data_IF_434352496213
#
_entry.id   IF_434352496213
#
_cell.length_a   1.000
_cell.length_b   1.000
_cell.length_c   1.000
_cell.angle_alpha   90.00
_cell.angle_beta   90.00
_cell.angle_gamma   90.00
#
_symmetry.space_group_name_H-M   'P 1'
#
loop_
_entity.id
_entity.type
_entity.pdbx_description
1 polymer ?
#
# COMPACT_ATOMS: atom_id res chain seq x y z
N UNK A 1 2.42 14.69 1.24
CA UNK A 1 3.33 14.26 0.67
C UNK A 1 4.14 13.21 1.39
N UNK A 2 4.09 12.21 -0.04
CA UNK A 2 4.28 10.79 0.28
C UNK A 2 6.47 11.88 0.82
N UNK A 3 7.41 10.95 1.55
CA UNK A 3 8.26 11.28 1.76
C UNK A 3 9.46 9.54 2.10
N UNK A 4 10.68 9.84 2.08
CA UNK A 4 11.34 8.64 2.32
C UNK A 4 11.49 7.39 1.09
N UNK A 5 12.56 7.75 0.10
CA UNK A 5 12.32 6.61 -1.07
C UNK A 5 13.32 5.79 -0.98
N UNK A 6 13.63 5.49 0.23
CA UNK A 6 14.76 4.26 0.71
C UNK A 6 14.86 3.30 0.08
N UNK A 7 13.41 2.46 -0.09
CA UNK A 7 12.88 1.26 -0.84
C UNK A 7 12.13 1.36 -1.63
N UNK A 8 12.30 2.71 -2.69
CA UNK A 8 11.36 2.96 -3.59
C UNK A 8 12.06 2.21 -5.05
N UNK A 9 11.13 2.07 -6.31
CA UNK A 9 11.23 1.80 -7.12
C UNK A 9 10.91 2.70 -8.73
N UNK A 10 11.88 3.06 -9.18
CA UNK A 10 10.97 4.51 -10.53
C UNK A 10 11.58 3.43 -11.56
N UNK A 11 11.18 3.72 -13.08
CA UNK A 11 11.67 4.19 -14.20
C UNK A 11 11.62 5.65 -14.90
N UNK A 12 12.77 5.99 -15.20
CA UNK A 12 12.35 7.80 -15.98
C UNK A 12 13.65 7.18 -17.13
N UNK A 13 12.93 7.60 -18.32
CA UNK A 13 13.48 7.87 -19.84
C UNK A 13 14.34 6.21 -20.30
N UNK A 14 13.79 5.47 -19.67
CA UNK A 14 14.04 4.03 -19.83
C UNK A 14 15.41 3.36 -18.37
N UNK A 15 15.81 4.55 -17.75
CA UNK A 15 16.90 4.37 -16.83
C UNK A 15 16.20 3.99 -15.33
N UNK A 16 16.02 2.52 -15.21
CA UNK A 16 15.46 2.42 -13.75
C UNK A 16 16.57 2.24 -12.56
N UNK A 17 16.17 3.36 -11.62
CA UNK A 17 16.37 3.31 -10.24
C UNK A 17 15.50 2.77 -9.41
N UNK A 18 16.33 1.74 -8.52
CA UNK A 18 15.73 0.90 -7.63
C UNK A 18 17.06 0.44 -6.16
N UNK A 19 16.21 0.27 -5.10
CA UNK A 19 17.25 -0.40 -4.28
C UNK A 19 16.95 -1.62 -4.28
N UNK A 20 18.11 -2.76 -4.28
CA UNK A 20 18.00 -4.20 -3.92
C UNK A 20 18.05 -4.75 -2.61
N UNK A 21 16.81 -4.48 -1.90
CA UNK A 21 16.60 -5.84 -0.76
C UNK A 21 17.22 -7.14 -0.95
N UNK A 22 17.54 -7.76 -2.13
CA UNK A 22 18.13 -8.89 -1.62
C UNK A 22 19.69 -9.35 -0.65
N UNK A 23 19.77 -8.41 -0.72
CA UNK A 23 21.49 -8.55 0.13
C UNK A 23 21.20 -7.64 1.49
N UNK A 24 19.74 -7.57 1.72
CA UNK A 24 19.20 -7.17 3.16
C UNK A 24 18.07 -8.29 3.89
N UNK A 25 18.72 -9.51 4.48
CA UNK A 25 17.99 -10.31 5.24
C UNK A 25 17.67 -10.37 5.86
N UNK A 26 17.94 -8.73 7.05
CA UNK A 26 17.88 -8.64 8.26
C UNK A 26 16.13 -7.89 8.28
N UNK A 27 15.74 -7.41 7.05
CA UNK A 27 14.19 -6.43 7.24
C UNK A 27 13.05 -7.61 6.81
N UNK A 28 13.53 -8.76 6.68
CA UNK A 28 12.53 -10.03 6.78
C UNK A 28 12.14 -10.81 7.67
N UNK A 29 13.29 -10.83 8.53
CA UNK A 29 13.41 -11.31 10.12
C UNK A 29 12.58 -10.77 11.30
N UNK A 30 12.41 -9.20 10.85
CA UNK A 30 11.81 -8.47 12.06
C UNK A 30 10.27 -8.83 12.41
N UNK A 31 9.68 -8.84 13.13
CA UNK A 31 8.24 -8.71 13.60
C UNK A 31 7.99 -7.43 14.53
N UNK A 32 6.22 -8.37 14.92
CA UNK A 32 5.66 -6.86 15.85
C UNK A 32 4.88 -6.00 15.20
N UNK A 33 5.50 -5.71 14.11
CA UNK A 33 4.11 -4.65 13.19
C UNK A 33 4.23 -5.55 11.60
N UNK A 34 3.13 -5.13 11.07
CA UNK A 34 2.19 -5.46 10.26
C UNK A 34 3.10 -4.92 8.49
N UNK A 35 3.52 -4.35 9.29
CA UNK A 35 5.04 -3.74 8.02
C UNK A 35 6.11 -4.29 7.07
N UNK A 36 6.27 -5.67 8.39
CA UNK A 36 7.27 -6.53 8.36
C UNK A 36 6.99 -7.63 7.39
N UNK A 37 5.51 -8.01 7.53
CA UNK A 37 4.73 -8.61 6.38
C UNK A 37 4.76 -8.41 5.23
N UNK A 38 4.17 -6.49 4.72
CA UNK A 38 4.82 -6.38 4.14
C UNK A 38 5.42 -6.60 3.02
N UNK A 39 6.54 -6.82 3.83
CA UNK A 39 8.16 -6.62 3.26
C UNK A 39 8.27 -8.21 2.59
N UNK A 40 7.65 -9.15 3.28
CA UNK A 40 7.75 -10.62 2.98
C UNK A 40 7.03 -10.79 2.05
N UNK A 41 5.65 -10.19 2.04
CA UNK A 41 4.72 -10.58 1.06
C UNK A 41 5.01 -9.91 -0.61
N UNK A 42 5.81 -8.92 -0.28
CA UNK A 42 6.54 -8.27 -1.65
C UNK A 42 7.86 -9.09 -1.84
N UNK A 43 8.40 -9.54 -1.35
CA UNK A 43 9.93 -10.47 -1.26
C UNK A 43 9.05 -11.92 -2.06
N UNK A 44 8.14 -12.33 -1.98
CA UNK A 44 7.53 -13.94 -2.01
C UNK A 44 7.05 -13.50 -3.53
N UNK A 45 6.15 -12.36 -3.51
CA UNK A 45 5.80 -12.38 -4.55
C UNK A 45 6.39 -11.56 -6.20
N UNK A 46 7.78 -11.00 -5.64
CA UNK A 46 8.74 -10.66 -7.09
C UNK A 46 9.50 -12.09 -7.07
N UNK A 47 9.90 -12.92 -6.25
CA UNK A 47 10.63 -13.96 -6.21
C UNK A 47 11.71 -13.40 -6.30
N UNK A 48 12.21 -12.26 -4.91
CA UNK A 48 13.66 -11.71 -4.61
C UNK A 48 14.01 -10.53 -5.64
N UNK A 49 13.51 -10.86 -6.87
CA UNK A 49 14.10 -9.55 -7.89
C UNK A 49 13.06 -8.48 -7.61
N UNK A 50 14.22 -7.02 -7.21
CA UNK A 50 13.51 -5.79 -7.26
C UNK A 50 13.46 -4.99 -8.21
N UNK A 51 13.96 -5.48 -8.77
CA UNK A 51 14.35 -4.70 -10.38
C UNK A 51 13.13 -4.50 -10.89
N UNK A 52 11.98 -5.92 -11.59
CA UNK A 52 10.82 -5.65 -12.38
C UNK A 52 9.87 -4.65 -11.41
N UNK A 53 8.71 -3.73 -12.66
CA UNK A 53 8.02 -3.28 -12.31
C UNK A 53 6.86 -4.12 -11.35
N UNK A 54 6.60 -3.60 -10.36
CA UNK A 54 5.53 -5.10 -9.32
C UNK A 54 4.30 -3.96 -9.07
N UNK A 55 3.84 -3.07 -9.49
CA UNK A 55 2.75 -2.03 -8.69
C UNK A 55 1.52 -2.36 -8.06
N UNK A 56 1.75 -3.67 -7.61
CA UNK A 56 0.68 -4.40 -6.97
C UNK A 56 1.38 -4.24 -5.32
N UNK A 57 2.80 -3.88 -5.74
CA UNK A 57 3.48 -3.74 -3.87
C UNK A 57 2.82 -2.31 -3.34
N UNK A 58 2.63 -1.28 -4.00
CA UNK A 58 1.65 -0.17 -3.48
C UNK A 58 -0.08 -0.54 -2.83
N UNK A 59 -0.37 -1.28 -3.42
CA UNK A 59 -2.01 -2.02 -2.64
C UNK A 59 -1.74 -2.65 -1.39
N UNK A 60 -0.32 -3.26 -1.20
CA UNK A 60 0.02 -3.92 0.24
C UNK A 60 0.52 -2.71 1.17
N UNK A 61 1.39 -1.96 0.57
CA UNK A 61 1.41 -0.78 1.51
C UNK A 61 0.19 0.45 1.85
N UNK A 62 -0.88 0.37 0.69
CA UNK A 62 -2.16 1.22 0.88
C UNK A 62 -2.78 0.34 2.11
N UNK A 63 -3.17 -0.98 2.00
CA UNK A 63 -3.93 -2.02 2.89
C UNK A 63 -3.09 -1.75 4.59
N UNK A 64 -1.71 -1.50 4.27
CA UNK A 64 -1.10 -1.60 6.10
C UNK A 64 -1.48 -0.10 6.12
N UNK A 65 -2.06 1.06 5.57
CA UNK A 65 -1.95 2.08 6.09
C UNK A 65 -3.50 2.02 6.63
N UNK A 66 -4.53 1.44 5.91
CA UNK A 66 -5.73 1.43 6.43
C UNK A 66 -5.85 1.29 7.60
N UNK A 67 -4.95 -0.43 7.56
CA UNK A 67 -5.28 -0.91 8.67
C UNK A 67 -4.58 -0.06 10.05
N UNK A 68 -3.39 0.84 9.80
CA UNK A 68 -3.59 2.01 10.84
C UNK A 68 -4.02 2.84 11.51
N UNK A 69 -4.88 3.42 10.34
CA UNK A 69 -5.90 4.18 10.53
C UNK A 69 -7.08 3.81 10.92
N UNK A 70 -7.47 2.47 10.74
CA UNK A 70 -8.34 1.97 11.59
C UNK A 70 -8.32 1.48 13.01
N UNK A 71 -7.18 0.87 13.55
CA UNK A 71 -7.09 0.08 14.40
C UNK A 71 -6.10 1.46 15.64
N UNK A 72 -5.29 1.81 15.26
CA UNK A 72 -3.94 2.58 15.78
C UNK A 72 -4.41 3.79 15.98
N UNK A 73 -4.68 4.65 15.42
CA UNK A 73 -5.30 6.14 15.14
C UNK A 73 -6.53 6.11 16.06
N UNK A 74 -6.69 7.05 17.25
CA UNK A 74 -7.64 7.49 18.25
C UNK A 74 -8.00 8.72 17.95
N UNK A 75 -9.29 8.91 17.10
CA UNK A 75 -9.32 10.39 16.55
C UNK A 75 -10.73 10.84 17.89
N UNK A 76 -10.04 12.17 18.61
CA UNK A 76 -10.14 12.76 19.86
C UNK A 76 -12.16 13.35 19.68
N UNK A 77 -12.55 13.52 17.97
CA UNK A 77 -14.08 13.50 17.88
C UNK A 77 -14.30 12.34 17.16
N UNK A 78 -15.11 11.82 17.67
CA UNK A 78 -16.02 11.31 16.61
C UNK A 78 -17.24 12.22 16.78
N UNK A 79 -16.87 12.84 14.75
CA UNK A 79 -17.79 13.72 14.19
C UNK A 79 -18.83 12.78 13.76
N UNK A 80 -20.09 13.17 13.88
CA UNK A 80 -21.45 12.36 13.16
C UNK A 80 -20.74 11.92 11.79
N UNK A 81 -20.35 12.53 10.88
CA UNK A 81 -19.90 12.15 9.50
C UNK A 81 -18.90 11.09 9.54
N UNK A 82 -17.85 10.96 11.09
CA UNK A 82 -16.58 9.61 11.16
C UNK A 82 -17.15 8.59 10.93
N UNK A 83 -18.19 7.95 10.90
CA UNK A 83 -19.11 6.67 11.44
C UNK A 83 -19.32 6.07 9.71
N UNK A 84 -19.72 6.86 8.67
CA UNK A 84 -19.78 6.36 7.12
C UNK A 84 -18.35 6.38 6.80
N UNK A 85 -17.56 7.17 7.09
CA UNK A 85 -15.93 7.20 6.90
C UNK A 85 -15.35 5.98 6.95
N UNK A 86 -15.75 6.09 8.34
CA UNK A 86 -14.99 4.56 8.84
C UNK A 86 -15.22 3.43 8.56
N UNK A 87 -16.41 3.07 7.93
CA UNK A 87 -17.11 2.28 7.29
C UNK A 87 -16.89 1.70 6.06
N UNK A 88 -17.00 3.39 5.32
CA UNK A 88 -16.42 2.61 4.43
C UNK A 88 -15.04 2.29 4.01
N UNK A 89 -14.35 2.71 4.52
CA UNK A 89 -12.20 2.47 4.60
C UNK A 89 -12.12 1.20 5.33
N UNK A 90 -13.14 0.56 6.28
CA UNK A 90 -13.05 -0.93 6.26
C UNK A 90 -13.58 -1.88 5.64
N UNK A 91 -14.54 -1.01 4.24
CA UNK A 91 -15.67 -2.07 3.28
C UNK A 91 -14.25 -1.90 2.52
N UNK A 92 -13.38 -1.34 2.18
CA UNK A 92 -12.41 -1.00 0.92
C UNK A 92 -10.96 -1.61 1.52
N UNK A 93 -10.28 -1.50 3.01
CA UNK A 93 -9.69 -2.62 3.34
C UNK A 93 -9.90 -3.83 2.90
N UNK A 94 -11.14 -4.32 3.02
CA UNK A 94 -11.70 -5.93 2.87
C UNK A 94 -11.15 -6.31 1.80
N UNK A 95 -11.78 -5.17 0.63
CA UNK A 95 -11.40 -5.65 -0.82
C UNK A 95 -10.19 -5.41 -1.36
N UNK A 96 -9.73 -4.53 -0.85
CA UNK A 96 -8.00 -4.13 -1.71
C UNK A 96 -6.99 -5.17 -2.00
N UNK A 97 -7.03 -5.87 -1.52
CA UNK A 97 -6.50 -7.11 -1.36
C UNK A 97 -7.09 -8.32 -2.11
N UNK A 98 -8.40 -9.26 -1.18
CA UNK A 98 -8.98 -9.70 -2.04
C UNK A 98 -9.89 -9.71 -3.86
N UNK A 99 -9.91 -8.22 -4.08
CA UNK A 99 -10.32 -7.85 -5.49
C UNK A 99 -8.93 -7.78 -6.38
N UNK A 100 -9.71 -7.70 -7.61
CA UNK A 100 -8.90 -8.12 -8.99
C UNK A 100 -8.09 -6.95 -9.19
N UNK A 101 -7.56 -5.75 -8.08
CA UNK A 101 -6.89 -4.56 -8.23
C UNK A 101 -5.52 -5.22 -8.61
N UNK A 102 -4.74 -4.84 -9.30
CA UNK A 102 -3.21 -5.16 -9.32
C UNK A 102 -2.49 -3.88 -9.90
N UNK A 103 -3.03 -2.63 -9.25
CA UNK A 103 -2.28 -1.16 -8.81
C UNK A 103 -3.03 -0.04 -8.30
N UNK A 104 -2.46 0.53 -7.73
CA UNK A 104 -3.15 1.71 -6.90
C UNK A 104 -3.90 2.51 -8.14
N UNK A 105 -3.03 2.92 -9.24
CA UNK A 105 -3.64 3.45 -10.52
C UNK A 105 -5.32 2.44 -10.88
N UNK A 106 -5.04 1.38 -10.91
CA UNK A 106 -6.22 0.52 -11.20
C UNK A 106 -7.79 1.15 -10.55
N UNK A 107 -6.84 0.67 -8.74
CA UNK A 107 -7.90 0.97 -7.92
C UNK A 107 -8.56 2.41 -7.81
N UNK A 108 -7.82 3.65 -7.91
CA UNK A 108 -8.40 4.97 -7.95
C UNK A 108 -8.98 4.87 -8.93
N UNK A 109 -8.68 4.26 -10.53
CA UNK A 109 -9.72 4.77 -11.81
C UNK A 109 -10.42 3.95 -11.82
N UNK A 110 -10.73 2.99 -11.16
CA UNK A 110 -11.89 1.78 -11.23
C UNK A 110 -12.74 1.37 -9.70
N UNK A 111 -12.50 1.94 -8.55
CA UNK A 111 -13.08 1.92 -7.57
C UNK A 111 -14.33 3.13 -6.92
N UNK A 112 -14.92 2.59 -6.96
CA UNK A 112 -16.68 3.54 -6.51
C UNK A 112 -16.38 4.93 -5.73
N UNK A 113 -15.38 4.46 -4.48
CA UNK A 113 -14.91 5.12 -3.55
C UNK A 113 -13.84 6.51 -3.96
N UNK A 114 -13.15 6.52 -4.94
CA UNK A 114 -12.76 7.19 -5.35
C UNK A 114 -12.95 8.01 -6.81
N UNK A 115 -14.45 8.26 -6.91
CA UNK A 115 -15.11 8.99 -8.10
C UNK A 115 -14.83 10.12 -7.79
N UNK A 116 -15.20 10.69 -6.63
CA UNK A 116 -15.05 12.24 -5.93
C UNK A 116 -13.61 12.44 -6.64
N UNK A 117 -12.36 11.80 -6.31
CA UNK A 117 -10.97 12.11 -6.78
C UNK A 117 -10.91 12.17 -7.99
N UNK A 118 -11.52 11.87 -9.03
CA UNK A 118 -11.55 11.62 -10.47
C UNK A 118 -11.76 13.21 -11.04
N UNK A 119 -11.91 14.37 -10.36
CA UNK A 119 -12.47 15.52 -11.14
C UNK A 119 -11.62 15.69 -12.05
N UNK A 120 -11.48 15.69 -13.13
CA UNK A 120 -11.07 16.10 -14.95
C UNK A 120 -10.69 17.32 -14.72
#
# INVERSE_FOLDING_TARGET
>A
TIIDFTVSRLCHEGNIVYVDMSESPEIFECEGDYQFDIYRIMRDNNGNDWRPFHPISNLYWLHYLMGKLLNETSYPRRDPDSQPVESELRALYDIILAGDYKSATQLVSSSFYFDSCRIG
#
